data_IF_032590154912
#
_entry.id   IF_032590154912
#
_cell.length_a   1.000
_cell.length_b   1.000
_cell.length_c   1.000
_cell.angle_alpha   90.00
_cell.angle_beta   90.00
_cell.angle_gamma   90.00
#
_symmetry.space_group_name_H-M   'P 1'
#
loop_
_entity.id
_entity.type
_entity.pdbx_description
1 polymer ?
#
# COMPACT_ATOMS: atom_id res chain seq x y z
N UNK A 1 -23.17 7.07 0.94
CA UNK A 1 -21.22 6.76 1.18
C UNK A 1 -21.24 6.12 2.29
N UNK A 2 -20.83 4.75 2.52
CA UNK A 2 -20.49 3.96 3.64
C UNK A 2 -19.24 3.32 3.46
N UNK A 3 -18.33 4.02 4.52
CA UNK A 3 -16.30 3.25 5.24
C UNK A 3 -16.38 1.76 5.07
N UNK A 4 -16.26 1.34 4.34
CA UNK A 4 -16.41 -0.27 4.70
C UNK A 4 -14.03 -0.42 5.34
N UNK A 5 -13.46 0.19 4.85
CA UNK A 5 -11.96 0.13 5.78
C UNK A 5 -11.86 1.10 5.73
N UNK A 6 -10.80 1.44 7.67
CA UNK A 6 -10.20 2.11 8.06
C UNK A 6 -9.76 2.26 7.95
N UNK A 7 -8.47 2.88 7.34
CA UNK A 7 -7.20 3.00 7.37
C UNK A 7 -6.70 1.61 6.72
N UNK A 8 -6.78 1.66 5.37
CA UNK A 8 -6.04 0.45 4.54
C UNK A 8 -5.13 1.62 3.37
N UNK A 9 -4.01 0.75 4.31
CA UNK A 9 -2.50 1.12 3.41
C UNK A 9 -2.29 3.23 3.73
N UNK A 10 -3.19 3.57 4.93
CA UNK A 10 -2.85 4.99 4.55
C UNK A 10 -4.47 5.76 4.50
N UNK A 11 -5.04 4.66 3.92
CA UNK A 11 -6.45 5.70 3.22
C UNK A 11 -7.94 4.91 3.78
N UNK A 12 -8.48 5.97 4.11
CA UNK A 12 -10.26 5.69 4.15
C UNK A 12 -10.81 5.17 2.82
N UNK A 13 -11.20 3.82 2.79
CA UNK A 13 -12.20 3.40 1.32
C UNK A 13 -13.42 3.07 2.21
N UNK A 14 -13.93 4.05 0.98
CA UNK A 14 -15.62 3.86 0.76
C UNK A 14 -15.82 3.29 -0.23
N UNK A 15 -17.76 1.79 -0.02
CA UNK A 15 -18.09 2.39 -1.45
C UNK A 15 -19.28 2.96 -1.21
N UNK A 16 -20.09 3.65 -2.43
CA UNK A 16 -21.20 4.01 -2.93
C UNK A 16 -21.33 3.34 -4.17
N UNK A 17 -22.72 2.74 -3.78
CA UNK A 17 -22.83 2.07 -5.25
C UNK A 17 -22.52 0.63 -5.37
N UNK A 18 -21.87 0.98 -6.43
CA UNK A 18 -20.84 -0.40 -7.02
C UNK A 18 -19.31 0.07 -7.30
N UNK A 19 -18.85 1.26 -7.34
CA UNK A 19 -17.43 1.87 -6.79
C UNK A 19 -16.82 2.54 -5.57
N UNK A 20 -15.31 1.34 -5.71
CA UNK A 20 -14.80 2.30 -4.67
C UNK A 20 -13.80 3.17 -4.68
N UNK A 21 -13.73 4.07 -3.29
CA UNK A 21 -13.13 5.31 -3.52
C UNK A 21 -12.01 5.36 -2.09
N UNK A 22 -11.00 6.29 -2.63
CA UNK A 22 -9.93 6.25 -1.53
C UNK A 22 -10.34 7.82 -0.63
N UNK A 23 -10.94 7.96 0.17
CA UNK A 23 -11.06 9.23 0.95
C UNK A 23 -9.77 9.56 1.89
N UNK A 24 -9.43 10.83 1.60
CA UNK A 24 -8.04 11.55 3.03
C UNK A 24 -9.51 12.99 3.15
N UNK A 25 -9.01 13.10 4.58
CA UNK A 25 -9.81 14.38 5.30
C UNK A 25 -11.07 14.67 4.46
N UNK A 26 -12.46 14.15 4.13
CA UNK A 26 -13.33 14.17 3.77
C UNK A 26 -12.92 14.61 2.43
N UNK A 27 -12.22 13.95 1.59
CA UNK A 27 -12.43 14.66 0.30
C UNK A 27 -11.75 12.82 -0.84
N UNK A 28 -12.59 12.53 -1.84
CA UNK A 28 -12.00 11.97 -2.59
C UNK A 28 -10.98 11.94 -3.33
N UNK A 29 -9.88 11.02 -3.21
CA UNK A 29 -8.70 11.38 -3.46
C UNK A 29 -8.35 10.55 -4.62
N UNK A 30 -8.83 8.87 -4.49
CA UNK A 30 -8.83 8.51 -5.95
C UNK A 30 -10.18 7.74 -5.67
N UNK A 31 -10.43 7.64 -7.46
CA UNK A 31 -11.66 6.98 -8.07
C UNK A 31 -11.43 5.39 -8.31
N UNK A 32 -11.80 4.75 -8.10
CA UNK A 32 -12.56 3.14 -8.80
C UNK A 32 -10.73 2.96 -9.21
N UNK A 33 -10.79 3.28 -10.63
CA UNK A 33 -9.63 2.46 -11.95
C UNK A 33 -8.28 3.01 -11.09
N UNK A 34 -8.18 4.36 -10.81
CA UNK A 34 -7.13 4.80 -10.12
C UNK A 34 -6.70 4.29 -8.66
N UNK A 35 -7.93 3.68 -7.85
CA UNK A 35 -7.39 2.92 -6.37
C UNK A 35 -6.97 1.70 -6.93
N UNK A 36 -7.61 1.03 -8.07
CA UNK A 36 -6.92 -0.11 -8.32
C UNK A 36 -4.86 -0.33 -8.53
N UNK A 37 -4.94 0.83 -9.47
CA UNK A 37 -3.78 1.02 -9.84
C UNK A 37 -2.86 1.25 -8.53
N UNK A 38 -3.54 2.75 -7.77
CA UNK A 38 -2.51 2.66 -6.75
C UNK A 38 -2.46 1.74 -5.67
N UNK A 39 -3.14 0.54 -5.56
CA UNK A 39 -3.21 -0.62 -4.29
C UNK A 39 -2.44 -1.38 -5.22
N UNK A 40 -2.17 -1.56 -6.28
CA UNK A 40 -1.44 -2.73 -6.68
C UNK A 40 -0.04 -2.40 -7.06
N UNK A 41 0.23 -1.20 -7.16
CA UNK A 41 1.85 -0.40 -6.40
C UNK A 41 2.13 -0.42 -5.60
N UNK A 42 1.33 -0.12 -4.09
CA UNK A 42 1.96 -0.69 -3.16
C UNK A 42 1.83 -1.62 -2.55
N UNK A 43 0.94 -2.39 -3.37
CA UNK A 43 1.52 -3.95 -2.62
C UNK A 43 3.03 -4.51 -3.40
N UNK A 44 2.90 -4.65 -4.60
CA UNK A 44 4.49 -4.07 -4.92
C UNK A 44 5.31 -3.53 -4.11
N UNK A 45 5.67 -2.49 -3.97
CA UNK A 45 6.52 -1.61 -3.24
C UNK A 45 6.79 -2.46 -2.00
N UNK A 46 5.22 -2.71 -1.30
CA UNK A 46 6.00 -3.59 0.10
C UNK A 46 6.46 -4.64 -0.25
N UNK A 47 6.18 -5.65 -0.93
CA UNK A 47 6.59 -6.83 -1.52
C UNK A 47 7.84 -6.99 -1.76
N UNK A 48 8.60 -5.43 -2.49
CA UNK A 48 9.80 -5.51 -2.85
C UNK A 48 11.02 -4.95 -1.39
N UNK A 49 10.17 -4.21 -0.79
CA UNK A 49 10.86 -3.94 0.56
C UNK A 49 10.96 -4.74 1.57
N UNK A 50 10.20 -5.91 1.59
CA UNK A 50 10.23 -7.19 2.22
C UNK A 50 11.28 -7.93 1.75
N UNK A 51 11.37 -8.29 0.46
CA UNK A 51 12.66 -9.10 -0.40
C UNK A 51 14.07 -8.40 -0.04
N UNK A 52 14.14 -6.95 0.06
CA UNK A 52 14.96 -6.12 0.01
C UNK A 52 15.51 -6.39 1.92
N UNK A 53 14.96 -6.43 2.51
CA UNK A 53 15.50 -6.64 3.79
C UNK A 53 15.52 -7.73 4.03
N UNK A 54 16.45 -8.42 3.56
CA UNK A 54 17.90 -9.50 3.64
C UNK A 54 18.92 -8.83 4.75
N UNK A 55 18.75 -10.02 6.13
CA UNK A 55 19.58 -9.20 6.87
C UNK A 55 20.95 -9.51 6.84
N UNK A 56 21.72 -8.14 6.28
CA UNK A 56 23.41 -7.94 6.33
C UNK A 56 23.71 -8.73 8.07
N UNK A 57 24.26 -10.40 8.24
CA UNK A 57 24.84 -10.50 9.06
C UNK A 57 25.60 -12.31 8.97
N UNK A 58 26.80 -12.37 9.00
CA UNK A 58 27.75 -13.43 9.56
C UNK A 58 28.19 -13.80 7.88
N UNK A 59 29.58 -14.14 7.78
CA UNK A 59 30.69 -14.00 8.73
C UNK A 59 32.08 -13.80 7.76
N UNK A 60 33.35 -12.93 8.91
CA UNK A 60 34.58 -13.24 8.41
C UNK A 60 35.50 -13.45 7.78
N UNK A 61 36.01 -11.71 7.70
CA UNK A 61 37.72 -11.81 7.16
C UNK A 61 37.87 -11.45 5.74
N UNK A 62 38.86 -10.44 4.96
CA UNK A 62 39.47 -10.34 3.97
C UNK A 62 41.26 -11.40 4.75
N UNK A 63 41.90 -12.25 3.98
CA UNK A 63 43.36 -12.86 4.33
C UNK A 63 44.28 -11.59 3.63
N UNK A 64 44.82 -11.40 4.57
CA UNK A 64 46.56 -10.99 4.02
C UNK A 64 47.41 -10.59 4.96
#
# INVERSE_FOLDING_TARGET
MRTIYENYRGFKISKQESTYNAISSDHIIFSRWQLSQVLDTVDSYVEFADNNSSPDAESGMPQN
#
